data_IF_947484896754
#
_entry.id   IF_947484896754
#
_cell.length_a   1.000
_cell.length_b   1.000
_cell.length_c   1.000
_cell.angle_alpha   90.00
_cell.angle_beta   90.00
_cell.angle_gamma   90.00
#
_symmetry.space_group_name_H-M   'P 1'
#
loop_
_entity.id
_entity.type
_entity.pdbx_description
1 polymer ?
#
# COMPACT_ATOMS: atom_id res chain seq x y z
N UNK A 1 -1.62 24.06 13.46
CA UNK A 1 -1.70 23.55 11.89
C UNK A 1 -0.89 22.56 11.75
N UNK A 2 -0.94 21.46 12.03
CA UNK A 2 -0.05 20.44 11.61
C UNK A 2 0.52 20.30 10.03
N UNK A 3 1.86 20.16 9.92
CA UNK A 3 2.94 20.34 8.77
C UNK A 3 2.54 18.76 8.01
N UNK A 4 1.10 18.86 7.60
CA UNK A 4 0.99 17.34 6.75
C UNK A 4 2.56 17.09 6.10
N UNK A 5 2.84 16.02 6.31
CA UNK A 5 4.36 15.58 5.76
C UNK A 5 3.96 14.70 4.48
N UNK A 6 3.83 15.38 3.48
CA UNK A 6 3.54 15.25 1.92
C UNK A 6 4.24 13.68 1.88
N UNK A 7 3.73 12.56 1.79
CA UNK A 7 4.24 11.70 1.49
C UNK A 7 4.57 11.25 0.23
N UNK A 8 5.75 11.06 -0.05
CA UNK A 8 6.77 10.68 -0.87
C UNK A 8 6.91 9.42 -1.91
N UNK A 9 5.98 9.06 -2.94
CA UNK A 9 5.92 8.11 -3.87
C UNK A 9 7.22 7.56 -3.76
N UNK A 10 7.59 6.68 -3.76
CA UNK A 10 8.65 5.64 -3.60
C UNK A 10 8.28 3.83 -4.68
N UNK A 11 8.92 3.60 -5.78
CA UNK A 11 8.91 2.94 -5.89
C UNK A 11 9.02 1.34 -5.16
N UNK A 12 8.36 0.31 -5.35
CA UNK A 12 8.05 -0.58 -4.16
C UNK A 12 7.84 -0.29 -2.58
N UNK A 13 7.51 0.67 -2.17
CA UNK A 13 6.40 1.54 -1.19
C UNK A 13 5.41 0.30 -0.92
N UNK A 14 5.14 -0.46 0.28
CA UNK A 14 3.90 -0.90 0.36
C UNK A 14 3.07 -0.27 1.22
N UNK A 15 1.66 -0.50 1.18
CA UNK A 15 0.53 0.49 1.28
C UNK A 15 -0.64 -0.51 2.04
N UNK A 16 -0.75 -0.17 3.11
CA UNK A 16 -1.93 -0.73 4.05
C UNK A 16 -3.30 0.29 3.62
N UNK A 17 -4.12 -0.22 3.39
CA UNK A 17 -5.48 -0.12 2.65
C UNK A 17 -6.04 -0.51 3.78
N UNK A 18 -7.01 0.61 4.50
CA UNK A 18 -8.15 -0.27 5.49
C UNK A 18 -9.40 -0.35 4.43
N UNK A 19 -9.99 -1.29 5.21
CA UNK A 19 -10.98 -1.71 4.69
C UNK A 19 -12.26 -1.75 5.11
N UNK A 20 -13.54 -1.55 4.35
CA UNK A 20 -14.92 -1.47 5.64
C UNK A 20 -15.38 -2.55 6.42
N UNK A 21 -14.68 -3.37 6.62
CA UNK A 21 -14.60 -4.54 7.46
C UNK A 21 -13.18 -4.33 8.60
N UNK A 22 -12.97 -3.20 9.04
CA UNK A 22 -11.76 -2.92 10.42
C UNK A 22 -10.60 -3.92 9.63
N UNK A 23 -10.16 -4.79 8.69
CA UNK A 23 -9.01 -5.25 8.09
C UNK A 23 -8.40 -3.85 6.92
N UNK A 24 -7.04 -4.91 7.00
CA UNK A 24 -6.60 -4.23 6.42
C UNK A 24 -6.02 -4.80 4.89
N UNK A 25 -6.17 -4.34 3.54
CA UNK A 25 -5.22 -4.95 2.45
C UNK A 25 -4.50 -4.35 2.37
N UNK A 26 -3.19 -5.00 1.29
CA UNK A 26 -1.99 -4.33 1.31
C UNK A 26 -1.94 -3.91 -0.27
N UNK A 27 -0.97 -3.23 -1.04
CA UNK A 27 -0.40 -3.18 -2.01
C UNK A 27 0.88 -2.02 -2.02
N UNK A 28 1.61 -2.92 -3.27
CA UNK A 28 3.07 -2.74 -3.57
C UNK A 28 3.16 -1.53 -4.49
N UNK A 29 3.38 -0.73 -4.75
CA UNK A 29 4.19 0.33 -6.14
C UNK A 29 5.17 -0.67 -6.76
N UNK A 30 4.87 -1.37 -7.72
CA UNK A 30 6.07 -2.16 -8.86
C UNK A 30 6.94 -1.02 -9.91
N UNK A 31 8.15 -1.33 -10.36
CA UNK A 31 8.51 -0.41 -11.36
C UNK A 31 7.85 -1.14 -12.63
N UNK A 32 7.43 -2.00 -13.10
CA UNK A 32 6.60 -2.44 -14.63
C UNK A 32 5.53 -2.43 -14.31
N UNK A 33 5.05 -2.21 -13.52
CA UNK A 33 3.00 -2.49 -13.02
C UNK A 33 2.76 -1.12 -11.93
N UNK A 34 1.51 -0.78 -12.12
CA UNK A 34 0.54 0.59 -11.55
C UNK A 34 1.29 -0.31 -10.04
N UNK A 35 0.34 -0.90 -9.67
CA UNK A 35 0.36 -1.39 -7.85
C UNK A 35 -0.54 -2.58 -7.88
N UNK A 36 0.75 -3.40 -7.53
CA UNK A 36 0.01 -4.67 -7.30
C UNK A 36 -0.30 -5.26 -5.99
N UNK A 37 -1.87 -5.49 -6.10
CA UNK A 37 -2.58 -5.89 -4.22
C UNK A 37 -2.45 -7.18 -4.10
N UNK A 38 -2.33 -7.18 -3.03
CA UNK A 38 -1.90 -8.36 -1.99
C UNK A 38 -2.90 -9.64 -2.14
N UNK A 39 -2.80 -10.73 -1.94
CA UNK A 39 -3.84 -11.79 -1.31
C UNK A 39 -4.48 -11.78 -0.09
N UNK A 40 -2.91 -11.71 0.91
CA UNK A 40 -2.88 -11.19 2.53
C UNK A 40 -4.45 -10.49 2.91
N UNK A 41 -5.16 -10.49 3.80
CA UNK A 41 -6.14 -9.56 4.48
C UNK A 41 -5.60 -9.67 6.33
N UNK A 42 -5.09 -8.67 6.24
CA UNK A 42 -4.14 -8.25 7.53
C UNK A 42 -5.64 -7.79 8.97
N UNK A 43 -5.10 -8.06 10.00
CA UNK A 43 -6.27 -7.35 11.06
C UNK A 43 -5.33 -6.08 11.66
N UNK A 44 -4.83 -5.92 11.30
CA UNK A 44 -3.68 -4.49 11.30
C UNK A 44 -2.66 -4.30 10.51
N UNK A 45 -2.08 -2.54 10.60
CA UNK A 45 -1.04 -2.40 9.56
C UNK A 45 0.01 -3.16 9.80
N UNK A 46 0.13 -3.77 11.05
CA UNK A 46 1.18 -4.43 10.93
C UNK A 46 1.09 -5.43 10.72
N UNK A 47 0.22 -6.46 10.40
CA UNK A 47 -0.09 -7.44 9.82
C UNK A 47 0.51 -7.73 8.49
N UNK A 48 1.49 -7.73 8.23
CA UNK A 48 1.91 -7.23 6.72
C UNK A 48 2.17 -8.61 5.73
N UNK A 49 1.65 -9.19 4.32
CA UNK A 49 2.13 -10.18 3.88
C UNK A 49 3.76 -10.38 4.05
N UNK A 50 3.78 -11.56 3.82
CA UNK A 50 5.24 -12.27 4.63
C UNK A 50 5.20 -12.78 3.00
N UNK A 51 4.75 -13.05 1.95
CA UNK A 51 5.29 -13.63 0.41
C UNK A 51 4.68 -12.23 -0.20
N UNK A 52 5.27 -12.27 -1.73
CA UNK A 52 4.67 -11.34 -2.88
C UNK A 52 3.85 -12.36 -3.27
N UNK A 53 3.00 -12.48 -2.94
CA UNK A 53 1.03 -13.06 -3.55
C UNK A 53 0.76 -12.19 -3.63
N UNK A 54 0.62 -11.84 -4.91
CA UNK A 54 -0.14 -10.99 -5.33
C UNK A 54 -1.71 -11.50 -5.85
N UNK A 55 -2.37 -10.64 -5.79
CA UNK A 55 -4.35 -11.04 -6.40
C UNK A 55 -4.26 -10.19 -7.43
N UNK A 56 -4.04 -8.91 -7.76
CA UNK A 56 -4.24 -8.26 -8.50
C UNK A 56 -3.59 -7.13 -9.00
N UNK A 57 -2.96 -7.01 -10.24
CA UNK A 57 -2.24 -5.70 -10.73
C UNK A 57 -3.36 -4.76 -11.12
N UNK A 58 -3.22 -3.59 -10.74
CA UNK A 58 -4.47 -2.32 -10.86
C UNK A 58 -3.45 -1.01 -11.39
N UNK A 59 -3.77 -0.51 -12.02
CA UNK A 59 -3.79 1.44 -12.11
C UNK A 59 -4.48 1.92 -10.89
N UNK A 60 -3.92 2.59 -10.30
CA UNK A 60 -4.35 3.28 -9.10
C UNK A 60 -4.22 5.12 -9.67
N UNK A 61 -4.95 6.29 -8.96
CA UNK A 61 -4.54 7.52 -9.10
C UNK A 61 -3.58 7.72 -8.35
N UNK A 62 -2.99 8.63 -8.57
CA UNK A 62 -1.54 9.27 -7.82
C UNK A 62 -2.08 9.84 -6.26
N UNK A 63 -3.14 10.19 -6.47
CA UNK A 63 -3.53 10.96 -4.85
C UNK A 63 -4.50 9.72 -4.08
N UNK A 64 -4.45 8.11 -4.60
CA UNK A 64 -4.29 7.28 -3.35
C UNK A 64 -3.40 7.38 -2.56
N UNK A 65 -1.67 7.21 -3.56
CA UNK A 65 -1.13 7.01 -2.87
C UNK A 65 0.07 8.62 -2.12
N UNK A 66 -1.01 9.45 -2.51
CA UNK A 66 -0.79 10.53 -1.30
C UNK A 66 -1.56 10.90 -0.55
N UNK A 67 -2.44 10.39 -0.29
CA UNK A 67 -3.82 10.45 0.87
C UNK A 67 -3.59 9.88 1.62
N UNK A 68 -3.94 10.88 2.77
CA UNK A 68 -3.90 9.93 4.35
C UNK A 68 -4.75 8.79 4.40
N UNK A 69 -5.27 8.40 3.68
CA UNK A 69 -6.55 7.21 3.79
C UNK A 69 -5.49 6.11 3.46
N UNK A 70 -4.03 5.86 3.27
CA UNK A 70 -3.28 4.76 2.89
C UNK A 70 -1.91 5.27 3.34
N UNK A 71 -1.56 3.84 4.23
CA UNK A 71 -0.51 4.29 5.17
C UNK A 71 0.69 3.54 4.58
N UNK A 72 1.71 3.96 4.01
CA UNK A 72 2.96 3.27 3.41
C UNK A 72 3.38 2.93 4.88
N UNK A 73 3.51 1.78 5.48
CA UNK A 73 4.00 0.57 6.19
C UNK A 73 5.50 0.04 6.01
N UNK A 74 6.19 -0.35 4.58
CA UNK A 74 7.11 -1.11 4.35
C UNK A 74 7.96 -0.24 2.95
N UNK A 75 8.92 -0.18 2.25
CA UNK A 75 9.43 -0.76 1.23
C UNK A 75 10.42 -1.45 0.87
N UNK A 76 10.24 -2.33 0.05
CA UNK A 76 10.53 -3.25 -0.74
C UNK A 76 11.12 -3.36 -1.73
N UNK A 77 12.85 -2.84 -1.60
CA UNK A 77 13.58 -2.76 -2.89
C UNK A 77 13.51 -3.44 -3.96
N UNK A 78 14.14 -3.35 -5.02
CA UNK A 78 13.91 -4.24 -5.84
C UNK A 78 15.65 -4.46 -6.88
#
# INVERSE_FOLDING_TARGET
>A
MSTQKRQRYKLGNVYAIPLPNAKFGFGRTMEDAGFAVYKHIGESEMDLPKTEDYKYIVGVYWQALRSDGWAVVENRPF
#
